data_IF_063950140460
#
_entry.id   IF_063950140460
#
_cell.length_a   1.000
_cell.length_b   1.000
_cell.length_c   1.000
_cell.angle_alpha   90.00
_cell.angle_beta   90.00
_cell.angle_gamma   90.00
#
_symmetry.space_group_name_H-M   'P 1'
#
loop_
_entity.id
_entity.type
_entity.pdbx_description
1 polymer ?
#
# COMPACT_ATOMS: atom_id res chain seq x y z
N UNK A 1 3.79 -35.52 16.95
CA UNK A 1 4.75 -34.80 17.41
C UNK A 1 4.04 -33.28 17.07
N UNK A 2 3.15 -32.49 17.55
CA UNK A 2 3.39 -31.03 17.44
C UNK A 2 4.32 -30.45 17.61
N UNK A 3 5.17 -29.14 16.80
CA UNK A 3 5.93 -28.69 16.92
C UNK A 3 5.27 -27.20 18.08
N UNK A 4 6.23 -26.99 19.08
CA UNK A 4 6.20 -26.39 19.96
C UNK A 4 5.12 -24.58 19.16
N UNK A 5 4.22 -24.43 19.62
CA UNK A 5 4.21 -22.60 19.19
C UNK A 5 5.41 -21.98 19.58
N UNK A 6 5.20 -21.23 18.35
CA UNK A 6 6.60 -20.26 18.21
C UNK A 6 6.46 -18.80 19.34
N UNK A 7 7.53 -19.29 20.26
CA UNK A 7 6.83 -18.61 21.97
C UNK A 7 7.90 -17.15 21.74
N UNK A 8 8.70 -17.01 20.40
CA UNK A 8 9.49 -15.98 20.27
C UNK A 8 8.64 -14.93 19.44
N UNK A 9 7.79 -14.84 18.60
CA UNK A 9 6.80 -14.35 17.85
C UNK A 9 5.83 -13.49 18.54
N UNK A 10 5.31 -14.58 19.82
CA UNK A 10 4.42 -14.03 21.10
C UNK A 10 4.76 -12.69 21.89
N UNK A 11 6.38 -13.38 22.40
CA UNK A 11 7.16 -12.35 23.08
C UNK A 11 7.41 -11.23 22.64
N UNK A 12 7.61 -11.16 20.99
CA UNK A 12 8.22 -9.51 20.48
C UNK A 12 7.13 -9.10 20.29
N UNK A 13 5.49 -9.79 20.24
CA UNK A 13 4.49 -8.57 19.39
C UNK A 13 3.98 -8.33 20.97
N UNK A 14 4.10 -8.90 22.49
CA UNK A 14 3.75 -8.08 23.29
C UNK A 14 5.10 -7.13 23.72
N UNK A 15 5.79 -7.37 23.66
CA UNK A 15 7.08 -6.34 23.74
C UNK A 15 6.76 -5.27 23.11
N UNK A 16 6.31 -5.05 21.49
CA UNK A 16 5.79 -3.97 21.39
C UNK A 16 4.74 -3.16 21.30
N UNK A 17 3.53 -4.26 21.55
CA UNK A 17 2.71 -3.65 21.95
C UNK A 17 2.88 -2.88 23.56
N UNK A 18 3.60 -3.03 24.05
CA UNK A 18 4.09 -2.80 25.43
C UNK A 18 4.64 -1.31 25.20
N UNK A 19 5.42 -1.30 24.25
CA UNK A 19 5.96 0.04 23.63
C UNK A 19 5.26 0.84 23.21
N UNK A 20 4.45 0.51 22.43
CA UNK A 20 3.64 1.39 21.79
C UNK A 20 2.56 1.97 22.92
N UNK A 21 2.28 1.54 23.75
CA UNK A 21 1.15 2.04 24.66
C UNK A 21 2.27 3.13 25.78
N UNK A 22 3.14 2.23 25.99
CA UNK A 22 4.13 4.13 26.96
C UNK A 22 4.09 5.06 26.03
N UNK A 23 4.63 4.53 24.82
CA UNK A 23 5.12 5.75 23.22
C UNK A 23 3.50 6.75 23.81
N UNK A 24 2.72 6.12 23.72
CA UNK A 24 1.36 6.89 23.45
C UNK A 24 0.82 7.56 24.55
N UNK A 25 1.31 6.67 25.79
CA UNK A 25 1.44 7.94 26.50
C UNK A 25 1.99 9.22 27.16
N UNK A 26 3.22 8.97 26.54
CA UNK A 26 4.48 10.47 26.02
C UNK A 26 3.54 10.73 25.70
N UNK A 27 3.55 10.64 24.23
CA UNK A 27 2.52 11.59 23.31
C UNK A 27 1.30 12.26 23.57
N UNK A 28 0.70 11.70 24.77
CA UNK A 28 -0.43 12.54 24.68
C UNK A 28 0.41 13.49 25.74
N UNK A 29 0.74 13.25 26.59
CA UNK A 29 1.55 15.03 27.21
C UNK A 29 1.45 16.08 26.73
N UNK A 30 1.56 16.00 25.44
CA UNK A 30 1.87 17.18 24.34
C UNK A 30 0.96 17.75 24.11
N UNK A 31 -0.54 17.01 24.21
CA UNK A 31 -2.11 17.10 23.49
C UNK A 31 -2.79 18.36 24.08
N UNK A 32 -2.30 19.55 23.86
CA UNK A 32 -3.08 20.29 24.43
C UNK A 32 -2.66 21.77 23.25
N UNK A 33 -3.35 22.49 23.52
CA UNK A 33 -3.42 24.00 22.46
C UNK A 33 -2.55 24.54 22.24
N UNK A 34 -1.99 24.88 20.75
CA UNK A 34 -0.44 25.36 21.04
C UNK A 34 0.63 24.98 21.42
N UNK A 35 0.76 23.69 21.93
CA UNK A 35 1.80 22.83 22.34
C UNK A 35 3.05 22.48 21.40
N UNK A 36 3.73 23.24 20.99
CA UNK A 36 5.10 22.78 20.21
C UNK A 36 5.02 20.81 19.67
N UNK A 37 5.42 20.44 20.71
CA UNK A 37 4.99 19.05 20.99
C UNK A 37 4.53 18.20 20.79
N UNK A 38 3.12 18.86 20.92
CA UNK A 38 1.84 18.22 20.00
C UNK A 38 1.42 18.39 19.26
N UNK A 39 1.70 19.76 18.62
CA UNK A 39 1.66 20.22 17.20
C UNK A 39 2.98 19.58 16.55
N UNK A 40 3.86 19.23 16.53
CA UNK A 40 4.86 18.43 15.43
C UNK A 40 4.40 16.78 15.39
N UNK A 41 4.16 16.31 16.75
CA UNK A 41 3.67 14.74 16.76
C UNK A 41 2.39 14.75 15.94
N UNK A 42 1.22 15.57 16.27
CA UNK A 42 0.15 14.97 15.03
C UNK A 42 0.90 15.55 13.43
N UNK A 43 1.96 16.30 13.36
CA UNK A 43 2.52 16.26 12.24
C UNK A 43 2.88 15.04 11.55
N UNK A 44 4.04 14.91 12.59
CA UNK A 44 4.38 13.61 12.05
C UNK A 44 3.80 12.52 12.22
N UNK A 45 2.72 11.79 12.99
CA UNK A 45 2.17 10.99 12.85
C UNK A 45 0.74 11.25 11.56
N UNK A 46 0.75 12.52 11.25
CA UNK A 46 -0.21 12.18 10.26
C UNK A 46 -1.83 11.50 10.88
N UNK A 47 -2.48 10.89 9.61
CA UNK A 47 -3.17 9.94 9.69
C UNK A 47 -2.85 8.49 10.73
N UNK A 48 -1.63 8.15 11.27
CA UNK A 48 -1.36 7.22 11.77
C UNK A 48 -2.38 7.14 13.42
N UNK A 49 -3.48 6.25 13.64
CA UNK A 49 -3.79 6.15 15.18
C UNK A 49 -2.92 6.08 16.27
N UNK A 50 -3.13 6.47 16.96
CA UNK A 50 -2.80 6.84 18.33
C UNK A 50 -4.04 5.86 19.72
N UNK A 51 -3.70 4.68 20.09
CA UNK A 51 -4.86 4.34 21.03
C UNK A 51 -5.12 5.29 21.89
N UNK A 52 -6.63 5.49 21.95
CA UNK A 52 -7.29 6.33 23.46
C UNK A 52 -6.74 7.87 22.95
N UNK A 53 -6.19 8.40 22.33
CA UNK A 53 -6.14 9.85 21.95
C UNK A 53 -6.97 10.07 21.10
N UNK A 54 -7.42 11.49 21.52
CA UNK A 54 -8.74 12.20 20.47
C UNK A 54 -7.48 13.71 20.24
N UNK A 55 -7.55 14.19 19.28
CA UNK A 55 -6.52 15.22 19.12
C UNK A 55 -6.89 16.41 19.72
N UNK A 56 -6.63 17.45 20.22
CA UNK A 56 -6.67 18.45 20.63
C UNK A 56 -5.45 19.31 21.03
N UNK A 57 -4.53 19.85 19.46
CA UNK A 57 -3.33 20.75 19.66
C UNK A 57 -3.73 21.69 18.81
N UNK A 58 -5.34 21.95 18.52
CA UNK A 58 -4.97 23.17 17.34
C UNK A 58 -5.12 24.69 17.78
N UNK A 59 -4.29 25.17 17.07
CA UNK A 59 -3.66 26.19 17.57
C UNK A 59 -4.48 27.61 16.58
N UNK A 60 -5.23 27.46 15.68
CA UNK A 60 -6.32 27.88 15.25
C UNK A 60 -7.52 28.29 15.40
N UNK A 61 -8.02 28.38 16.65
CA UNK A 61 -9.02 28.96 17.07
C UNK A 61 -9.12 30.03 17.01
N UNK A 62 -10.68 31.10 17.00
CA UNK A 62 -10.67 32.78 17.38
C UNK A 62 -9.85 32.99 18.37
N UNK A 63 -10.41 31.93 19.51
CA UNK A 63 -9.52 32.51 21.16
C UNK A 63 -8.65 31.83 21.26
N UNK A 64 -7.58 30.60 20.56
CA UNK A 64 -6.19 31.34 21.03
C UNK A 64 -6.09 32.29 19.75
N UNK A 65 -5.94 32.63 18.58
CA UNK A 65 -5.65 33.81 17.92
C UNK A 65 -5.67 35.31 18.78
N UNK A 66 -6.61 35.53 19.56
CA UNK A 66 -6.98 36.45 20.27
C UNK A 66 -5.75 36.71 21.40
N UNK A 67 -6.07 35.58 22.28
CA UNK A 67 -5.02 35.17 23.23
C UNK A 67 -3.23 35.47 22.73
N UNK A 68 -3.24 35.14 22.00
CA UNK A 68 -1.94 34.94 22.03
C UNK A 68 -1.83 36.60 20.63
N UNK A 69 -2.72 37.24 20.18
CA UNK A 69 -2.36 38.72 19.95
C UNK A 69 -1.07 39.63 19.52
N UNK A 70 -0.37 39.52 21.04
CA UNK A 70 0.68 40.60 21.31
C UNK A 70 1.71 39.39 21.41
N UNK A 71 1.33 38.52 20.75
CA UNK A 71 2.96 37.26 20.73
C UNK A 71 3.06 37.08 19.32
N UNK A 72 2.57 37.69 18.56
CA UNK A 72 2.12 37.27 16.94
C UNK A 72 3.78 37.73 16.21
N UNK A 73 4.57 37.81 16.70
CA UNK A 73 5.53 38.10 16.31
C UNK A 73 7.39 37.22 17.05
N UNK A 74 6.57 36.38 17.87
CA UNK A 74 7.21 35.26 18.52
C UNK A 74 7.50 34.21 17.89
N UNK A 75 9.05 33.49 18.01
CA UNK A 75 8.80 32.23 17.14
C UNK A 75 7.84 31.03 17.42
N UNK A 76 7.90 30.72 18.70
CA UNK A 76 7.03 29.95 18.83
C UNK A 76 5.69 29.52 18.60
N UNK A 77 4.76 31.32 18.36
CA UNK A 77 3.62 31.76 18.14
C UNK A 77 3.52 30.95 16.71
N UNK A 78 4.27 31.75 15.91
CA UNK A 78 4.60 31.61 14.27
C UNK A 78 4.42 30.35 14.05
N UNK A 79 5.68 29.60 14.57
CA UNK A 79 5.58 27.79 14.66
C UNK A 79 4.11 27.22 14.51
N UNK A 80 3.50 27.63 16.02
CA UNK A 80 2.53 27.34 16.22
C UNK A 80 1.23 27.38 14.93
N UNK A 81 1.22 28.54 14.71
CA UNK A 81 0.24 28.78 12.99
C UNK A 81 0.80 28.01 12.15
N UNK A 82 2.00 28.17 12.11
CA UNK A 82 2.77 27.32 11.07
C UNK A 82 2.47 26.00 10.79
N UNK A 83 2.10 25.29 12.15
CA UNK A 83 1.60 23.84 11.94
C UNK A 83 0.27 23.77 11.94
N UNK A 84 -0.44 25.01 12.20
CA UNK A 84 -2.24 24.57 12.39
C UNK A 84 -2.72 25.45 10.99
N UNK A 85 -2.13 25.81 9.94
CA UNK A 85 -2.14 26.11 8.27
C UNK A 85 -1.59 25.22 7.28
N UNK A 86 -0.54 24.31 7.87
CA UNK A 86 -0.48 22.75 7.32
C UNK A 86 -1.30 22.03 7.12
N UNK A 87 -1.90 21.84 7.88
CA UNK A 87 -3.15 20.89 8.58
C UNK A 87 -4.33 21.57 7.32
N UNK A 88 -4.72 22.87 6.98
CA UNK A 88 -6.14 23.19 6.41
C UNK A 88 -5.82 23.59 5.23
N UNK A 89 -7.00 23.52 4.16
CA UNK A 89 -7.04 23.86 2.95
C UNK A 89 -8.25 25.26 2.89
N UNK A 90 -9.09 25.69 4.48
CA UNK A 90 -10.34 26.15 4.11
C UNK A 90 -9.64 27.65 4.06
N UNK A 91 -10.47 28.32 3.10
CA UNK A 91 -10.58 29.69 2.87
C UNK A 91 -10.78 30.81 4.68
N UNK A 92 -11.30 30.30 5.52
CA UNK A 92 -11.61 30.61 7.01
C UNK A 92 -10.63 30.99 7.60
N UNK A 93 -9.20 30.73 6.98
CA UNK A 93 -8.00 31.16 7.59
C UNK A 93 -7.28 32.50 6.95
N UNK A 94 -7.64 32.81 6.43
CA UNK A 94 -7.18 33.84 5.75
C UNK A 94 -6.15 35.27 6.23
N UNK A 95 -7.39 35.56 8.14
CA UNK A 95 -6.80 36.42 8.95
C UNK A 95 -5.70 35.85 9.62
N UNK A 96 -5.43 34.40 9.57
CA UNK A 96 -4.27 34.06 10.28
C UNK A 96 -3.20 33.93 9.39
N UNK A 97 -3.35 33.69 8.19
CA UNK A 97 -1.92 33.77 7.49
C UNK A 97 -1.48 35.06 6.80
N UNK A 98 -2.84 36.38 7.19
CA UNK A 98 -1.55 37.62 7.13
C UNK A 98 -1.35 38.11 8.72
N UNK A 99 -1.86 37.58 9.43
CA UNK A 99 -1.09 37.74 10.68
C UNK A 99 0.32 37.19 10.92
N UNK A 100 0.44 35.78 10.31
CA UNK A 100 1.60 34.95 10.26
C UNK A 100 2.33 35.30 9.20
N UNK A 101 1.91 36.19 8.39
CA UNK A 101 3.05 36.91 7.24
C UNK A 101 3.67 38.23 7.67
N UNK A 102 2.95 38.92 8.41
CA UNK A 102 3.18 40.11 9.24
C UNK A 102 4.43 40.12 10.41
N UNK A 103 4.47 38.88 11.15
CA UNK A 103 5.34 38.14 12.19
C UNK A 103 6.03 37.66 11.59
N UNK A 104 6.44 37.12 10.66
CA UNK A 104 7.71 36.44 9.82
C UNK A 104 8.46 37.41 9.16
N UNK A 105 7.87 38.92 9.04
CA UNK A 105 8.62 39.95 8.61
C UNK A 105 9.31 40.60 9.56
N UNK A 106 8.52 40.60 11.03
CA UNK A 106 9.45 41.22 12.02
C UNK A 106 10.40 40.25 12.31
N UNK A 107 10.36 38.43 12.38
CA UNK A 107 11.35 37.83 12.69
C UNK A 107 12.66 37.86 11.99
N UNK A 108 11.98 37.93 10.84
CA UNK A 108 12.97 38.12 9.91
C UNK A 108 14.12 39.55 9.66
N UNK A 109 14.13 40.41 10.33
CA UNK A 109 14.49 41.36 10.93
C UNK A 109 15.63 41.13 11.97
N UNK A 110 15.53 40.32 12.79
CA UNK A 110 16.21 39.95 14.35
C UNK A 110 17.33 38.89 13.67
N UNK A 111 18.63 39.02 14.17
CA UNK A 111 19.51 38.10 14.11
C UNK A 111 19.14 36.28 14.60
N UNK A 112 19.20 35.89 13.45
CA UNK A 112 18.83 34.37 14.14
C UNK A 112 20.14 33.47 14.98
N UNK A 113 21.31 34.04 15.01
CA UNK A 113 22.51 33.51 15.94
C UNK A 113 22.96 34.48 16.73
N UNK A 114 22.04 35.03 17.41
CA UNK A 114 22.45 36.24 18.57
C UNK A 114 22.50 35.03 19.70
N UNK A 115 21.84 34.54 20.25
CA UNK A 115 22.15 33.58 21.17
C UNK A 115 21.08 32.45 21.10
N UNK A 116 21.76 31.45 21.74
CA UNK A 116 21.81 29.80 22.19
C UNK A 116 19.79 29.55 22.25
N UNK A 117 19.16 30.42 22.65
CA UNK A 117 17.23 30.23 23.08
C UNK A 117 16.77 31.16 21.49
N UNK A 118 17.52 31.09 20.46
CA UNK A 118 17.24 31.33 19.16
C UNK A 118 16.37 29.87 18.57
N UNK A 119 15.10 30.05 17.61
CA UNK A 119 13.82 28.93 17.20
C UNK A 119 14.94 27.98 16.35
N UNK A 120 16.05 28.36 15.64
CA UNK A 120 17.05 27.46 14.72
C UNK A 120 17.18 26.38 15.51
N UNK A 121 17.72 26.46 16.92
CA UNK A 121 17.81 25.48 17.94
C UNK A 121 16.95 24.76 18.41
N UNK A 122 15.67 25.00 18.24
CA UNK A 122 14.24 24.08 18.29
C UNK A 122 13.52 23.59 18.05
N UNK A 123 13.58 22.37 17.00
CA UNK A 123 13.41 21.26 16.36
C UNK A 123 11.81 21.59 15.89
N UNK A 124 11.11 21.93 16.84
CA UNK A 124 9.51 22.04 16.68
C UNK A 124 9.63 23.20 16.33
N UNK A 125 9.76 24.14 16.66
CA UNK A 125 10.03 25.32 15.74
C UNK A 125 10.69 25.73 14.39
N UNK A 126 11.67 25.02 14.63
CA UNK A 126 11.99 24.87 12.67
C UNK A 126 11.40 24.58 12.19
N UNK A 127 10.23 23.52 12.09
CA UNK A 127 9.35 22.85 11.57
C UNK A 127 8.54 23.72 11.31
N UNK A 128 7.95 24.24 12.26
CA UNK A 128 6.70 24.81 12.39
C UNK A 128 7.01 26.09 11.66
N UNK A 129 8.07 26.85 11.53
CA UNK A 129 8.25 28.00 10.74
C UNK A 129 8.74 27.99 9.25
N UNK A 130 9.28 26.19 9.05
CA UNK A 130 9.39 25.58 7.72
C UNK A 130 7.87 25.82 7.05
N UNK A 131 6.68 24.97 7.78
CA UNK A 131 5.74 24.77 7.26
C UNK A 131 4.99 26.34 7.35
N UNK A 132 5.30 27.62 8.20
CA UNK A 132 4.85 28.94 7.71
C UNK A 132 4.89 29.55 6.64
N UNK A 133 6.36 29.01 6.42
CA UNK A 133 6.91 29.68 5.03
C UNK A 133 6.69 29.17 4.13
N UNK A 134 6.08 27.28 4.15
CA UNK A 134 5.24 27.55 2.75
C UNK A 134 3.77 28.15 2.91
N UNK A 135 3.34 27.90 4.23
CA UNK A 135 1.77 28.52 4.34
C UNK A 135 1.53 30.01 3.65
N UNK A 136 2.33 30.62 3.73
CA UNK A 136 2.83 31.85 3.50
C UNK A 136 3.46 32.31 1.73
N UNK A 137 3.90 31.56 1.23
CA UNK A 137 4.67 31.63 0.00
C UNK A 137 4.51 32.22 -0.95
N UNK A 138 2.72 32.69 -1.22
CA UNK A 138 1.89 33.50 -1.96
C UNK A 138 2.18 35.40 -1.49
N UNK A 139 2.23 35.45 -0.08
CA UNK A 139 2.29 36.70 0.53
C UNK A 139 3.45 36.97 0.67
N UNK A 140 4.40 36.19 0.78
CA UNK A 140 5.93 36.79 1.55
C UNK A 140 6.61 35.50 1.11
N UNK A 141 7.16 35.38 -0.71
CA UNK A 141 8.00 34.49 -0.70
C UNK A 141 9.72 34.82 -0.76
N UNK A 142 10.06 35.90 0.08
CA UNK A 142 11.20 35.78 0.48
C UNK A 142 11.90 35.04 2.06
N UNK A 143 10.15 35.01 2.58
CA UNK A 143 10.75 33.88 4.10
C UNK A 143 11.50 32.82 3.45
N UNK A 144 10.79 31.57 2.48
CA UNK A 144 11.79 30.82 2.15
C UNK A 144 13.34 30.81 1.85
N UNK A 145 14.27 31.98 1.35
CA UNK A 145 15.17 32.00 0.81
C UNK A 145 15.90 32.15 2.14
N UNK A 146 15.43 33.54 2.78
CA UNK A 146 15.67 33.49 3.98
C UNK A 146 15.59 32.72 5.50
N UNK A 147 15.17 31.50 5.07
CA UNK A 147 15.25 30.43 5.87
C UNK A 147 15.95 29.57 5.09
N UNK A 148 16.15 29.40 3.74
CA UNK A 148 16.76 28.28 3.43
C UNK A 148 18.81 28.59 3.62
N UNK A 149 19.16 30.55 3.89
CA UNK A 149 20.09 30.91 3.82
C UNK A 149 20.38 30.56 5.36
N UNK A 150 19.62 30.98 6.43
CA UNK A 150 19.84 30.05 7.91
C UNK A 150 20.38 28.43 7.72
N UNK A 151 19.24 27.84 7.05
CA UNK A 151 19.44 26.41 7.32
C UNK A 151 20.36 25.95 6.61
N UNK A 152 21.65 27.01 5.80
CA UNK A 152 22.91 26.61 4.80
C UNK A 152 24.07 27.58 5.90
N UNK A 153 23.50 28.16 6.62
CA UNK A 153 24.72 29.22 7.18
C UNK A 153 25.95 28.15 8.29
N UNK A 154 27.14 28.03 7.88
CA UNK A 154 28.25 27.04 8.75
C UNK A 154 28.38 27.85 10.19
N UNK A 155 27.60 28.62 10.67
CA UNK A 155 27.18 29.17 12.40
C UNK A 155 26.34 28.45 13.24
N UNK A 156 25.48 27.31 11.86
CA UNK A 156 24.51 26.53 12.44
C UNK A 156 24.90 25.40 12.63
N UNK A 157 25.40 25.39 13.72
CA UNK A 157 25.77 23.80 14.74
C UNK A 157 25.01 23.11 15.34
N UNK A 158 24.39 21.91 14.76
CA UNK A 158 23.14 20.91 15.97
C UNK A 158 23.69 20.88 16.92
N UNK A 159 22.65 20.68 17.91
CA UNK A 159 23.45 19.91 19.00
C UNK A 159 23.32 18.38 19.06
N UNK A 160 22.69 17.81 17.64
CA UNK A 160 23.15 16.54 17.56
C UNK A 160 22.36 15.97 16.70
N UNK A 161 22.56 14.59 16.14
CA UNK A 161 22.02 14.03 15.07
C UNK A 161 20.58 14.05 14.39
N UNK A 162 19.79 14.19 15.68
CA UNK A 162 18.25 14.34 15.39
C UNK A 162 17.91 15.66 14.81
N UNK A 163 18.98 16.90 15.20
CA UNK A 163 18.60 18.16 14.85
C UNK A 163 19.15 18.22 13.63
N UNK A 164 19.88 17.75 13.28
CA UNK A 164 21.21 18.09 12.20
C UNK A 164 19.89 17.63 11.17
N UNK A 165 19.03 16.17 11.07
CA UNK A 165 18.30 15.70 10.07
C UNK A 165 16.84 16.14 10.20
N UNK A 166 16.39 16.93 11.13
CA UNK A 166 15.26 17.44 11.14
C UNK A 166 15.35 19.26 10.24
N UNK A 167 16.75 19.65 10.61
CA UNK A 167 16.99 20.72 9.57
C UNK A 167 17.00 20.58 8.10
N UNK A 168 17.81 19.22 7.89
CA UNK A 168 17.70 18.83 6.58
C UNK A 168 16.49 18.45 6.12
N UNK A 169 15.91 17.57 6.38
CA UNK A 169 14.25 17.76 6.34
C UNK A 169 13.13 18.95 5.55
N UNK A 170 13.62 19.94 6.69
CA UNK A 170 12.95 21.33 6.14
C UNK A 170 13.44 21.64 5.09
N UNK A 171 14.99 21.42 5.11
CA UNK A 171 15.60 22.20 4.23
C UNK A 171 15.28 21.90 2.69
N UNK A 172 14.36 19.84 2.83
CA UNK A 172 14.37 19.45 1.35
C UNK A 172 12.91 19.66 0.85
N UNK A 173 11.88 19.97 2.30
CA UNK A 173 10.81 20.25 1.69
C UNK A 173 10.65 21.78 1.36
N UNK A 174 11.37 22.67 1.74
CA UNK A 174 11.52 24.06 0.85
C UNK A 174 12.09 24.01 -0.35
N UNK A 175 13.25 22.91 -0.75
CA UNK A 175 13.64 23.04 -1.90
C UNK A 175 13.48 22.20 -2.89
N UNK A 176 12.15 21.11 -1.94
CA UNK A 176 11.75 19.80 -3.37
C UNK A 176 13.02 19.09 -3.58
N UNK A 177 13.98 18.92 -2.97
CA UNK A 177 15.38 18.26 -3.28
C UNK A 177 15.62 17.48 -1.75
N UNK A 178 15.40 15.72 -2.36
CA UNK A 178 15.78 14.98 -1.46
C UNK A 178 16.88 14.66 -0.63
N UNK A 179 17.13 14.72 0.93
CA UNK A 179 19.14 14.83 1.28
C UNK A 179 18.96 13.07 1.67
N UNK A 180 20.68 13.15 1.10
CA UNK A 180 20.87 11.85 1.23
C UNK A 180 21.29 11.42 2.99
N UNK A 181 19.98 10.43 2.97
CA UNK A 181 20.17 10.18 4.66
C UNK A 181 21.11 8.05 5.03
N UNK A 182 22.38 8.50 5.71
CA UNK A 182 22.98 7.49 5.62
C UNK A 182 22.61 6.95 7.18
N UNK A 183 22.61 5.77 7.16
CA UNK A 183 21.65 4.68 7.98
C UNK A 183 23.22 3.78 8.81
N UNK A 184 23.79 3.55 8.23
CA UNK A 184 24.89 2.54 8.50
C UNK A 184 25.10 2.65 9.92
N UNK A 185 25.76 4.10 9.90
CA UNK A 185 26.47 4.53 11.11
C UNK A 185 25.36 5.22 12.52
N UNK A 186 24.41 4.60 12.50
CA UNK A 186 23.54 4.66 13.41
C UNK A 186 22.73 3.94 14.49
N UNK A 187 22.54 4.08 15.72
CA UNK A 187 22.38 3.28 16.92
C UNK A 187 20.87 3.41 17.48
N UNK A 188 20.59 5.10 17.59
CA UNK A 188 19.76 6.03 18.00
C UNK A 188 18.72 5.87 17.46
N UNK A 189 17.54 4.89 18.24
CA UNK A 189 15.83 4.49 17.88
C UNK A 189 15.58 5.70 16.89
N UNK A 190 15.79 7.26 17.76
CA UNK A 190 14.57 8.45 17.49
C UNK A 190 15.28 9.01 15.44
N UNK A 191 17.15 8.88 15.96
CA UNK A 191 17.37 9.18 14.65
C UNK A 191 17.28 8.27 13.68
N UNK A 192 17.18 7.04 13.79
CA UNK A 192 16.76 5.90 12.89
C UNK A 192 15.35 6.19 12.32
N UNK A 193 14.61 6.07 12.82
CA UNK A 193 12.99 6.23 12.85
C UNK A 193 12.63 7.76 12.31
N UNK A 194 13.89 8.62 12.41
CA UNK A 194 13.42 10.03 11.87
C UNK A 194 14.59 10.21 9.82
N UNK A 195 15.33 9.28 9.91
CA UNK A 195 15.60 8.79 8.19
C UNK A 195 14.41 7.88 7.38
N UNK A 196 13.85 6.91 8.42
CA UNK A 196 12.56 6.04 7.98
C UNK A 196 11.67 7.28 7.59
N UNK A 197 11.07 8.27 8.42
CA UNK A 197 10.18 8.92 8.21
C UNK A 197 10.67 9.66 6.84
N UNK A 198 11.59 10.03 6.53
CA UNK A 198 11.88 11.28 5.92
C UNK A 198 12.05 10.46 4.58
N UNK A 199 12.51 9.47 4.55
CA UNK A 199 11.96 8.37 3.38
C UNK A 199 10.83 8.40 2.65
N UNK A 200 9.98 7.87 3.68
CA UNK A 200 8.57 7.76 3.47
C UNK A 200 8.01 9.05 2.71
N UNK A 201 8.37 10.24 3.54
CA UNK A 201 7.92 11.47 3.22
C UNK A 201 8.53 12.16 1.77
N UNK A 202 9.26 11.26 0.89
CA UNK A 202 10.59 11.96 0.06
C UNK A 202 11.65 12.61 0.11
N UNK A 203 11.54 13.57 1.48
CA UNK A 203 12.27 14.09 2.28
C UNK A 203 14.27 13.69 2.29
N UNK A 204 14.42 12.43 2.04
CA UNK A 204 15.38 11.87 2.28
C UNK A 204 15.33 10.32 1.59
N UNK A 205 16.92 10.36 0.66
CA UNK A 205 17.15 8.98 0.27
C UNK A 205 18.06 8.18 0.67
N UNK A 206 18.09 6.80 0.94
CA UNK A 206 19.13 6.19 0.86
C UNK A 206 19.65 5.87 -0.33
N UNK A 207 20.80 5.46 0.16
CA UNK A 207 22.33 5.37 -1.13
C UNK A 207 21.93 4.32 -1.60
N UNK A 208 21.33 3.03 -1.19
CA UNK A 208 20.47 2.02 -2.00
C UNK A 208 19.40 1.76 -1.36
N UNK A 209 18.06 1.93 -2.43
CA UNK A 209 17.01 2.06 -1.80
C UNK A 209 16.03 1.20 -1.29
N UNK A 210 16.82 -0.33 -2.41
CA UNK A 210 16.03 -2.01 -2.16
C UNK A 210 16.69 -2.65 -0.60
N UNK A 211 18.14 -2.50 -0.68
CA UNK A 211 18.77 -3.26 0.51
C UNK A 211 19.03 -2.43 1.50
N UNK A 212 18.65 -1.25 1.73
CA UNK A 212 18.41 -0.02 2.52
C UNK A 212 17.67 -0.26 3.63
N UNK A 213 16.42 0.13 2.98
CA UNK A 213 15.04 0.30 3.93
C UNK A 213 14.92 -0.94 4.76
N UNK A 214 14.70 -2.03 4.42
CA UNK A 214 14.45 -3.63 5.03
C UNK A 214 15.87 -3.35 6.17
N UNK A 215 16.74 -2.89 5.95
CA UNK A 215 18.17 -3.15 6.71
C UNK A 215 17.50 -1.83 7.93
N UNK A 216 17.16 -0.51 7.32
CA UNK A 216 16.72 0.03 8.09
C UNK A 216 15.36 -0.01 9.30
N UNK A 217 14.48 -0.29 8.74
CA UNK A 217 13.56 -1.23 9.63
C UNK A 217 13.49 -2.30 10.52
N UNK A 218 14.52 -2.99 10.25
CA UNK A 218 14.49 -4.17 11.36
C UNK A 218 15.70 -3.37 12.14
N UNK A 219 16.62 -2.26 11.98
CA UNK A 219 17.43 -1.52 13.45
C UNK A 219 15.85 -0.60 13.87
N UNK A 220 15.25 -0.18 13.45
CA UNK A 220 13.95 0.30 14.08
C UNK A 220 13.54 -0.22 14.93
N UNK A 221 13.20 -0.59 14.79
CA UNK A 221 12.09 -2.12 15.56
C UNK A 221 13.18 -2.70 16.45
N UNK A 222 14.34 -3.11 16.28
CA UNK A 222 15.16 -3.54 17.15
C UNK A 222 15.76 -2.44 18.56
N UNK A 223 16.00 -1.07 17.76
CA UNK A 223 16.51 -0.10 18.73
C UNK A 223 15.44 0.50 19.82
N UNK A 224 14.31 0.67 18.89
CA UNK A 224 12.51 0.87 19.60
C UNK A 224 12.61 0.12 20.96
N UNK A 225 12.94 -1.40 20.81
CA UNK A 225 12.60 -2.10 21.69
C UNK A 225 13.67 -2.50 23.02
N UNK A 226 14.90 -1.99 22.69
CA UNK A 226 15.48 -1.57 23.84
C UNK A 226 15.80 -0.21 24.20
N UNK A 227 14.46 1.13 23.94
CA UNK A 227 14.28 2.14 24.68
C UNK A 227 13.08 2.30 25.26
N UNK A 228 13.89 3.05 26.68
CA UNK A 228 11.99 3.04 27.20
C UNK A 228 11.45 4.96 27.06
N UNK A 229 10.30 4.31 26.71
CA UNK A 229 9.90 5.59 25.89
C UNK A 229 9.38 6.80 27.23
N UNK A 230 9.39 6.59 28.50
CA UNK A 230 9.46 7.22 29.45
C UNK A 230 10.19 8.78 29.11
N UNK A 231 11.97 8.45 29.04
CA UNK A 231 13.46 9.27 28.65
C UNK A 231 13.25 9.95 27.57
N UNK A 232 12.07 9.40 26.30
CA UNK A 232 12.07 9.86 25.21
C UNK A 232 11.72 11.81 25.41
N UNK A 233 11.95 12.41 24.78
CA UNK A 233 11.17 13.80 24.10
C UNK A 233 9.68 13.15 23.41
N UNK A 234 8.99 14.24 23.54
CA UNK A 234 7.53 14.11 22.94
C UNK A 234 8.09 14.11 21.24
N UNK A 235 8.60 14.98 21.00
CA UNK A 235 9.07 14.31 18.98
C UNK A 235 9.49 13.12 19.05
N UNK A 236 11.09 12.72 19.52
CA UNK A 236 11.17 11.49 19.40
C UNK A 236 10.58 10.57 19.88
N UNK A 237 9.56 10.50 20.96
CA UNK A 237 8.38 9.49 21.14
C UNK A 237 7.62 9.18 19.43
N UNK A 238 7.01 10.48 18.97
CA UNK A 238 6.20 10.50 17.85
C UNK A 238 6.81 10.14 16.94
N UNK A 239 7.91 10.15 16.34
CA UNK A 239 8.61 9.40 15.14
C UNK A 239 8.80 8.34 15.28
N UNK A 240 9.85 7.60 16.75
CA UNK A 240 9.72 6.24 16.93
C UNK A 240 7.91 5.18 16.57
N UNK A 241 7.48 6.16 17.26
CA UNK A 241 5.82 5.44 17.17
C UNK A 241 5.84 5.69 15.86
N UNK A 242 5.50 6.55 14.95
CA UNK A 242 5.30 6.74 13.59
C UNK A 242 5.97 5.18 12.61
N UNK A 243 7.31 5.31 13.07
CA UNK A 243 8.06 4.07 12.34
C UNK A 243 7.61 2.95 12.95
N UNK A 244 7.83 2.53 14.16
CA UNK A 244 7.08 1.28 14.41
C UNK A 244 6.17 0.75 13.89
N UNK A 245 4.76 1.85 13.90
CA UNK A 245 3.52 1.73 13.07
C UNK A 245 3.39 1.41 11.81
N UNK A 246 4.52 2.07 11.27
CA UNK A 246 4.32 1.94 9.42
C UNK A 246 5.25 0.58 9.12
N UNK A 247 6.20 0.32 10.20
CA UNK A 247 6.59 -0.85 9.69
C UNK A 247 5.85 -2.20 10.22
N UNK A 248 4.92 -2.23 11.07
CA UNK A 248 3.79 -3.53 11.15
C UNK A 248 3.25 -3.31 10.38
N UNK A 249 2.26 -2.28 10.25
CA UNK A 249 1.15 -2.25 9.37
C UNK A 249 1.70 -3.05 7.93
N UNK A 250 2.66 -2.66 7.14
CA UNK A 250 3.53 -2.93 5.93
C UNK A 250 3.53 -4.84 6.35
N UNK A 251 4.23 -5.09 7.20
CA UNK A 251 4.59 -6.20 7.26
C UNK A 251 2.99 -7.37 7.81
N UNK A 252 1.95 -6.61 8.56
CA UNK A 252 0.73 -7.03 8.37
C UNK A 252 0.40 -6.91 6.78
N UNK A 253 0.27 -6.27 5.98
CA UNK A 253 -0.17 -6.01 4.57
C UNK A 253 0.65 -7.20 3.80
N UNK A 254 1.83 -7.32 4.09
CA UNK A 254 2.58 -8.65 3.41
C UNK A 254 2.65 -9.63 3.94
N UNK A 255 1.52 -9.84 5.53
CA UNK A 255 1.33 -11.44 5.76
C UNK A 255 -0.09 -11.64 5.84
N UNK A 256 -1.09 -10.26 5.54
CA UNK A 256 -2.58 -10.75 5.31
C UNK A 256 -2.52 -10.71 3.77
N UNK A 257 -2.71 -12.13 2.89
CA UNK A 257 -3.39 -11.86 1.99
C UNK A 257 -4.49 -11.03 1.39
N UNK A 258 -4.05 -10.23 0.18
CA UNK A 258 -5.18 -9.10 0.04
C UNK A 258 -5.51 -9.26 -1.49
N UNK A 259 -6.77 -8.92 -1.60
CA UNK A 259 -7.56 -9.07 -3.00
C UNK A 259 -5.92 -8.73 -4.18
N UNK A 260 -5.12 -7.94 -4.27
CA UNK A 260 -4.09 -7.51 -5.14
C UNK A 260 -3.21 -8.49 -5.29
N UNK A 261 -3.36 -9.34 -4.36
CA UNK A 261 -2.18 -11.05 -4.34
C UNK A 261 -3.17 -11.80 -5.35
N UNK A 262 -4.03 -12.01 -5.22
CA UNK A 262 -5.16 -12.93 -6.26
C UNK A 262 -4.23 -12.71 -7.81
N UNK A 263 -4.46 -11.26 -7.91
CA UNK A 263 -3.94 -11.14 -9.41
C UNK A 263 -2.18 -11.13 -9.91
N UNK A 264 -1.89 -10.69 -8.62
CA UNK A 264 -0.15 -11.30 -8.61
C UNK A 264 -0.05 -12.63 -8.64
N UNK A 265 -0.60 -13.28 -7.83
CA UNK A 265 -0.59 -14.80 -8.10
C UNK A 265 -1.04 -15.67 -9.81
N UNK A 266 -2.06 -15.11 -10.26
CA UNK A 266 -2.97 -15.86 -11.43
C UNK A 266 -1.80 -15.32 -12.48
N UNK A 267 -1.34 -13.63 -12.25
CA UNK A 267 -0.46 -13.76 -13.01
C UNK A 267 1.45 -14.38 -13.56
N UNK A 268 1.31 -14.76 -12.58
CA UNK A 268 2.71 -16.00 -12.49
C UNK A 268 2.11 -17.39 -13.33
N UNK A 269 0.87 -17.67 -13.74
CA UNK A 269 0.63 -18.53 -14.34
C UNK A 269 1.13 -19.16 -15.42
N UNK A 270 1.68 -18.52 -16.23
CA UNK A 270 3.09 -18.88 -17.54
C UNK A 270 4.14 -19.23 -17.23
N UNK A 271 4.67 -18.04 -15.82
CA UNK A 271 6.11 -18.96 -15.24
C UNK A 271 5.65 -19.91 -14.93
N UNK A 272 5.08 -20.80 -14.20
CA UNK A 272 4.70 -21.79 -13.48
C UNK A 272 4.45 -22.82 -14.35
N UNK A 273 4.00 -22.52 -15.77
CA UNK A 273 3.90 -23.25 -17.16
C UNK A 273 5.52 -23.79 -17.57
N UNK A 274 6.34 -23.16 -16.89
CA UNK A 274 8.12 -23.80 -17.46
C UNK A 274 8.27 -24.99 -17.11
N UNK A 275 8.18 -25.69 -15.87
CA UNK A 275 8.20 -27.06 -15.31
C UNK A 275 6.66 -28.17 -15.63
N UNK A 276 5.53 -27.33 -16.25
CA UNK A 276 4.48 -28.32 -17.05
C UNK A 276 5.18 -29.57 -18.17
N UNK A 277 4.94 -30.54 -17.85
CA UNK A 277 5.34 -31.85 -18.00
C UNK A 277 4.87 -32.03 -19.56
N UNK A 278 5.63 -31.90 -20.54
CA UNK A 278 5.31 -32.64 -22.42
C UNK A 278 6.48 -32.90 -22.24
N UNK A 279 6.93 -34.42 -22.46
CA UNK A 279 7.71 -34.61 -23.03
C UNK A 279 7.89 -35.11 -24.69
N UNK A 280 9.00 -35.41 -24.83
CA UNK A 280 9.41 -35.54 -26.20
C UNK A 280 9.27 -37.07 -26.72
N UNK A 281 8.64 -37.14 -27.92
CA UNK A 281 8.43 -38.50 -28.76
C UNK A 281 9.63 -39.53 -28.93
N UNK A 282 10.91 -38.78 -28.43
CA UNK A 282 12.09 -39.42 -28.17
C UNK A 282 12.41 -40.50 -27.06
N UNK A 283 11.38 -40.06 -25.55
CA UNK A 283 10.99 -41.10 -24.50
C UNK A 283 10.34 -42.00 -25.04
N UNK A 284 10.63 -43.51 -24.34
CA UNK A 284 10.11 -44.72 -24.51
C UNK A 284 8.82 -44.79 -23.61
N UNK A 285 8.91 -44.18 -22.67
CA UNK A 285 7.10 -43.68 -22.25
C UNK A 285 7.11 -41.88 -21.84
N UNK A 286 6.69 -41.23 -22.95
CA UNK A 286 6.73 -39.97 -22.69
C UNK A 286 5.81 -39.70 -21.48
N UNK A 287 5.59 -38.73 -20.67
CA UNK A 287 4.52 -37.95 -19.81
C UNK A 287 4.32 -36.81 -20.28
N UNK A 288 3.23 -36.60 -20.57
CA UNK A 288 2.16 -35.50 -21.53
C UNK A 288 1.04 -35.19 -20.08
N UNK A 289 1.07 -34.05 -20.24
CA UNK A 289 -0.43 -33.21 -19.36
C UNK A 289 -0.66 -32.15 -20.52
N UNK A 290 -1.97 -32.82 -21.56
CA UNK A 290 -2.29 -31.45 -22.17
C UNK A 290 -3.28 -30.43 -21.33
N UNK A 291 -3.37 -29.33 -21.72
CA UNK A 291 -4.75 -28.55 -21.37
C UNK A 291 -5.35 -28.38 -22.61
N UNK A 292 -6.66 -28.58 -22.81
CA UNK A 292 -7.79 -28.86 -23.77
C UNK A 292 -9.45 -28.22 -23.15
N UNK A 293 -9.44 -28.13 -22.20
CA UNK A 293 -10.60 -27.27 -21.77
C UNK A 293 -10.35 -26.54 -20.40
N UNK A 294 -11.35 -25.77 -20.34
CA UNK A 294 -11.70 -25.09 -18.92
C UNK A 294 -11.74 -25.55 -17.46
N UNK A 295 -12.19 -26.48 -17.65
CA UNK A 295 -11.98 -27.77 -16.27
C UNK A 295 -10.59 -28.21 -16.32
N UNK A 296 -9.24 -28.29 -17.02
CA UNK A 296 -8.17 -28.65 -16.41
C UNK A 296 -7.76 -27.41 -16.27
N UNK A 297 -7.90 -26.16 -16.85
CA UNK A 297 -7.85 -24.63 -16.16
C UNK A 297 -8.09 -24.05 -14.64
N UNK A 298 -9.43 -24.76 -14.21
CA UNK A 298 -9.43 -24.61 -13.39
C UNK A 298 -8.91 -25.66 -12.61
N UNK A 299 -8.40 -26.34 -12.67
CA UNK A 299 -8.00 -28.07 -12.21
C UNK A 299 -6.32 -27.41 -11.37
N UNK A 300 -5.54 -25.92 -12.80
CA UNK A 300 -4.42 -25.78 -12.82
C UNK A 300 -4.66 -24.69 -11.36
N UNK A 301 -5.30 -23.46 -12.02
CA UNK A 301 -5.95 -22.88 -10.60
C UNK A 301 -6.45 -23.09 -9.37
N UNK A 302 -6.89 -24.09 -9.06
CA UNK A 302 -7.05 -24.80 -7.90
C UNK A 302 -5.53 -24.93 -7.33
N UNK A 303 -4.31 -25.85 -8.04
CA UNK A 303 -3.22 -25.89 -7.33
C UNK A 303 -2.51 -24.36 -6.91
N UNK A 304 -2.65 -23.42 -8.20
CA UNK A 304 -2.00 -22.15 -7.96
C UNK A 304 -2.26 -21.28 -6.34
N UNK A 305 -3.88 -21.19 -6.70
CA UNK A 305 -4.71 -20.32 -5.70
C UNK A 305 -4.63 -21.49 -4.28
N UNK A 306 -4.80 -22.18 -4.24
CA UNK A 306 -4.28 -23.23 -3.01
C UNK A 306 -3.57 -23.39 -2.47
N UNK A 307 -2.64 -23.53 -2.96
CA UNK A 307 -0.51 -22.75 -2.62
C UNK A 307 -0.81 -21.81 -1.38
N UNK A 308 -1.66 -20.71 -1.91
CA UNK A 308 -1.39 -19.45 -1.73
C UNK A 308 -2.64 -19.34 -0.42
N UNK A 309 -3.99 -18.96 -1.08
CA UNK A 309 -4.59 -19.37 0.10
C UNK A 309 -5.52 -20.27 1.17
N UNK A 310 -5.47 -20.58 1.93
CA UNK A 310 -6.40 -21.07 2.83
C UNK A 310 -7.76 -21.55 2.66
N UNK A 311 -8.42 -20.51 2.42
CA UNK A 311 -9.61 -20.91 2.56
C UNK A 311 -10.84 -20.86 0.58
N UNK A 312 -9.46 -21.03 -0.17
CA UNK A 312 -10.48 -21.22 -1.27
C UNK A 312 -11.49 -22.33 -1.37
N UNK A 313 -12.71 -22.30 -1.81
CA UNK A 313 -13.67 -23.05 -2.11
C UNK A 313 -14.07 -23.21 -3.70
N UNK A 314 -13.87 -24.39 -3.68
CA UNK A 314 -14.81 -24.72 -5.20
C UNK A 314 -15.59 -24.83 -5.18
N UNK A 315 -16.41 -24.85 -6.66
CA UNK A 315 -17.93 -24.51 -7.12
C UNK A 315 -19.01 -23.97 -6.57
N UNK A 316 -18.05 -22.76 -5.72
CA UNK A 316 -19.33 -21.82 -4.75
C UNK A 316 -20.96 -21.36 -5.58
N UNK A 317 -21.64 -21.91 -4.83
CA UNK A 317 -23.04 -21.61 -4.94
C UNK A 317 -23.52 -21.06 -4.51
N UNK A 318 -24.15 -19.67 -5.29
CA UNK A 318 -24.48 -18.37 -4.71
C UNK A 318 -25.55 -18.17 -3.83
N UNK A 319 -25.92 -17.54 -3.22
CA UNK A 319 -27.80 -17.38 -3.30
C UNK A 319 -28.41 -17.19 -4.15
N UNK A 320 -29.66 -18.09 -4.35
CA UNK A 320 -30.61 -17.63 -5.86
C UNK A 320 -31.04 -16.27 -5.97
N UNK A 321 -30.70 -15.77 -7.41
CA UNK A 321 -30.96 -14.60 -7.50
C UNK A 321 -32.39 -15.01 -9.15
N UNK A 322 -33.34 -14.58 -8.64
CA UNK A 322 -34.60 -14.93 -9.52
C UNK A 322 -34.73 -16.70 -9.86
N UNK A 323 -35.20 -17.50 -10.92
CA UNK A 323 -35.00 -18.74 -10.72
C UNK A 323 -33.71 -19.36 -11.26
N UNK A 324 -32.74 -18.48 -11.11
CA UNK A 324 -30.99 -19.20 -11.53
C UNK A 324 -30.45 -19.44 -10.06
N UNK A 325 -29.58 -20.51 -10.65
CA UNK A 325 -28.72 -21.09 -8.83
C UNK A 325 -27.05 -20.60 -9.59
N UNK A 326 -26.78 -19.33 -9.53
CA UNK A 326 -25.05 -18.95 -10.06
C UNK A 326 -24.26 -19.86 -9.31
N UNK A 327 -23.32 -20.48 -10.16
CA UNK A 327 -21.88 -20.96 -9.69
C UNK A 327 -20.81 -20.81 -10.04
N UNK A 328 -19.76 -20.32 -9.22
CA UNK A 328 -18.75 -19.52 -9.43
C UNK A 328 -17.71 -20.50 -9.84
N UNK A 329 -16.52 -20.67 -9.99
CA UNK A 329 -15.54 -21.39 -10.29
C UNK A 329 -15.23 -21.89 -8.93
N UNK A 330 -14.30 -20.51 -8.57
CA UNK A 330 -13.80 -20.60 -7.33
C UNK A 330 -14.42 -19.30 -6.05
N UNK A 331 -14.48 -19.51 -5.07
CA UNK A 331 -14.93 -18.26 -3.82
C UNK A 331 -13.81 -18.04 -2.96
N UNK A 332 -13.43 -16.67 -2.90
CA UNK A 332 -12.76 -16.44 -1.61
C UNK A 332 -13.02 -15.71 -0.43
N UNK A 333 -14.27 -16.30 0.71
CA UNK A 333 -14.57 -15.55 1.09
C UNK A 333 -14.11 -14.65 2.34
N UNK A 334 -12.53 -14.93 2.78
CA UNK A 334 -12.26 -14.10 3.57
C UNK A 334 -12.02 -12.57 2.73
N UNK A 335 -11.49 -12.68 1.00
CA UNK A 335 -11.18 -11.52 0.35
C UNK A 335 -12.74 -10.95 0.12
N UNK A 336 -13.79 -11.95 -0.24
CA UNK A 336 -14.85 -11.27 -0.67
C UNK A 336 -14.55 -11.22 -2.30
N UNK A 337 -14.17 -12.15 -2.51
CA UNK A 337 -13.43 -12.11 -4.14
C UNK A 337 -14.27 -13.31 -4.47
N UNK A 338 -14.83 -13.64 -5.57
CA UNK A 338 -14.56 -14.85 -6.98
C UNK A 338 -14.05 -14.75 -8.06
N UNK A 339 -13.51 -16.17 -8.40
CA UNK A 339 -12.49 -16.10 -9.44
C UNK A 339 -13.45 -16.77 -10.74
N UNK A 340 -13.65 -16.67 -12.05
CA UNK A 340 -14.21 -17.15 -12.82
C UNK A 340 -13.42 -17.42 -13.70
N UNK A 341 -13.30 -18.79 -14.15
CA UNK A 341 -12.21 -18.96 -15.21
C UNK A 341 -12.81 -19.50 -16.85
N UNK A 342 -11.96 -18.69 -17.53
CA UNK A 342 -12.75 -18.63 -19.29
C UNK A 342 -11.26 -19.88 -20.09
N UNK A 343 -12.26 -20.15 -20.94
CA UNK A 343 -11.25 -21.11 -22.41
C UNK A 343 -11.39 -20.28 -23.23
N UNK A 344 -10.97 -19.93 -23.95
CA UNK A 344 -11.05 -18.88 -25.09
C UNK A 344 -9.87 -20.25 -26.32
N UNK A 345 -10.92 -21.05 -27.64
CA UNK A 345 -10.34 -21.70 -28.32
C UNK A 345 -9.39 -21.31 -29.51
N UNK A 346 -10.35 -20.02 -29.49
CA UNK A 346 -10.39 -19.20 -31.17
C UNK A 346 -10.14 -17.59 -30.54
N UNK A 347 -9.63 -16.88 -31.36
CA UNK A 347 -10.19 -15.55 -31.12
C UNK A 347 -11.28 -15.03 -31.08
N UNK A 348 -11.78 -15.77 -31.62
CA UNK A 348 -13.49 -15.41 -31.83
C UNK A 348 -14.33 -15.71 -30.17
N UNK A 349 -13.76 -16.47 -29.46
CA UNK A 349 -14.10 -17.08 -28.16
C UNK A 349 -14.00 -15.29 -27.68
N UNK A 350 -13.38 -14.81 -27.38
CA UNK A 350 -13.08 -13.99 -26.37
C UNK A 350 -14.58 -12.74 -26.69
N UNK A 351 -15.16 -12.31 -27.50
CA UNK A 351 -16.25 -11.94 -27.50
C UNK A 351 -17.32 -12.57 -27.43
N UNK A 352 -17.17 -13.93 -26.74
CA UNK A 352 -18.34 -14.64 -26.32
C UNK A 352 -18.16 -14.35 -24.79
N UNK A 353 -16.76 -14.95 -24.23
CA UNK A 353 -16.59 -14.66 -22.94
C UNK A 353 -16.68 -13.47 -22.30
N UNK A 354 -16.41 -12.26 -23.14
CA UNK A 354 -16.95 -10.70 -22.94
C UNK A 354 -17.95 -10.62 -22.64
N UNK A 355 -19.08 -11.48 -23.58
CA UNK A 355 -20.58 -11.40 -23.17
C UNK A 355 -21.13 -12.43 -22.24
N UNK A 356 -20.46 -13.74 -22.05
CA UNK A 356 -21.06 -14.42 -20.57
C UNK A 356 -20.86 -13.81 -19.52
N UNK A 357 -19.38 -13.10 -19.21
CA UNK A 357 -19.05 -12.23 -18.26
C UNK A 357 -19.54 -10.98 -17.39
N UNK A 358 -20.03 -10.33 -18.79
CA UNK A 358 -21.50 -9.48 -18.61
C UNK A 358 -22.68 -9.59 -18.04
N UNK A 359 -23.31 -10.81 -18.67
CA UNK A 359 -24.37 -11.50 -18.45
C UNK A 359 -24.69 -11.93 -16.56
N UNK A 360 -23.30 -12.56 -16.48
CA UNK A 360 -22.80 -13.01 -15.30
C UNK A 360 -22.88 -12.41 -13.97
N UNK A 361 -21.73 -10.76 -14.26
CA UNK A 361 -21.33 -9.90 -13.79
C UNK A 361 -22.93 -9.23 -13.37
N UNK A 362 -24.31 -8.78 -13.90
CA UNK A 362 -25.16 -8.34 -13.31
C UNK A 362 -25.69 -8.85 -12.27
N UNK A 363 -25.62 -10.51 -12.64
CA UNK A 363 -26.49 -11.23 -11.18
C UNK A 363 -25.98 -11.29 -10.14
N UNK A 364 -24.36 -11.08 -10.20
CA UNK A 364 -23.62 -10.69 -8.55
C UNK A 364 -24.14 -9.35 -8.19
N UNK A 365 -24.22 -8.23 -9.42
CA UNK A 365 -24.39 -7.32 -8.11
C UNK A 365 -26.00 -6.85 -7.76
N UNK A 366 -26.47 -7.96 -7.95
CA UNK A 366 -28.21 -8.01 -6.99
C UNK A 366 -28.18 -8.77 -5.93
N UNK A 367 -27.24 -9.35 -5.59
CA UNK A 367 -27.14 -10.43 -4.31
C UNK A 367 -26.57 -11.54 -4.02
N UNK A 368 -24.78 -10.88 -4.03
CA UNK A 368 -23.90 -11.76 -3.92
C UNK A 368 -23.42 -11.95 -2.74
N UNK A 369 -23.91 -12.13 -0.99
CA UNK A 369 -23.57 -12.55 -0.11
C UNK A 369 -22.16 -11.64 0.51
N UNK A 370 -21.49 -12.43 1.16
CA UNK A 370 -20.22 -11.78 1.70
C UNK A 370 -18.52 -10.98 0.17
N UNK A 371 -19.23 -11.87 -1.41
CA UNK A 371 -18.68 -11.43 -2.19
C UNK A 371 -18.78 -10.05 -2.98
N UNK A 372 -18.08 -9.85 -3.49
CA UNK A 372 -18.25 -8.16 -4.04
C UNK A 372 -17.63 -7.79 -5.09
N UNK A 373 -16.52 -8.32 -5.19
CA UNK A 373 -15.83 -8.36 -6.44
C UNK A 373 -15.33 -10.17 -7.33
N UNK A 374 -15.39 -9.31 -8.87
CA UNK A 374 -14.91 -10.82 -9.49
C UNK A 374 -13.35 -10.32 -9.99
N UNK A 375 -13.11 -11.89 -10.41
CA UNK A 375 -11.42 -11.76 -10.84
C UNK A 375 -11.28 -12.70 -12.35
N UNK A 376 -11.71 -12.22 -13.35
CA UNK A 376 -11.72 -13.05 -14.70
C UNK A 376 -10.43 -13.51 -15.07
N UNK A 377 -10.50 -15.07 -15.06
CA UNK A 377 -8.92 -15.45 -16.04
C UNK A 377 -9.52 -16.34 -16.83
N UNK A 378 -8.78 -15.93 -17.54
CA UNK A 378 -8.58 -16.69 -19.24
C UNK A 378 -7.92 -17.18 -20.20
N UNK A 379 -7.60 -18.47 -19.62
CA UNK A 379 -6.56 -19.08 -20.79
C UNK A 379 -6.92 -19.20 -22.92
N UNK A 380 -6.11 -18.49 -23.11
CA UNK A 380 -6.10 -18.43 -24.35
C UNK A 380 -5.29 -19.70 -25.02
N UNK A 381 -5.70 -20.79 -25.82
CA UNK A 381 -5.59 -21.81 -26.22
C UNK A 381 -4.74 -21.22 -27.64
N UNK A 382 -5.31 -20.33 -27.96
CA UNK A 382 -5.27 -19.95 -29.77
C UNK A 382 -4.19 -18.98 -29.81
N UNK A 383 -3.59 -18.64 -28.64
CA UNK A 383 -2.24 -17.23 -28.49
C UNK A 383 -3.02 -16.14 -29.91
N UNK A 384 -3.90 -15.79 -29.25
CA UNK A 384 -4.52 -14.18 -29.95
C UNK A 384 -4.35 -13.34 -29.10
N UNK A 385 -3.16 -12.75 -28.77
CA UNK A 385 -2.69 -12.26 -27.91
C UNK A 385 -3.30 -10.49 -28.28
N UNK A 386 -3.71 -10.40 -30.20
CA UNK A 386 -4.43 -8.85 -30.19
C UNK A 386 -5.48 -8.49 -29.33
N UNK A 387 -6.59 -9.87 -29.10
CA UNK A 387 -7.46 -9.42 -28.27
C UNK A 387 -6.94 -9.11 -27.02
N UNK A 388 -6.43 -9.07 -26.06
CA UNK A 388 -6.20 -9.30 -25.01
C UNK A 388 -6.72 -8.00 -24.11
N UNK A 389 -5.52 -6.87 -24.67
CA UNK A 389 -5.48 -5.89 -24.11
C UNK A 389 -6.84 -4.83 -24.08
N UNK A 390 -7.50 -5.36 -25.22
CA UNK A 390 -9.25 -4.90 -25.89
C UNK A 390 -9.79 -5.67 -24.67
N UNK A 391 -10.18 -6.83 -24.83
CA UNK A 391 -11.13 -7.33 -23.80
C UNK A 391 -10.76 -7.51 -22.72
N UNK A 392 -9.80 -7.32 -21.82
CA UNK A 392 -9.17 -6.51 -20.79
C UNK A 392 -9.67 -5.40 -20.27
N UNK A 393 -9.27 -4.60 -21.25
CA UNK A 393 -10.47 -3.00 -20.97
C UNK A 393 -11.98 -3.36 -20.92
N UNK A 394 -12.17 -3.87 -21.94
CA UNK A 394 -13.37 -3.96 -21.51
C UNK A 394 -14.67 -4.38 -20.32
N UNK A 395 -13.60 -5.46 -20.12
CA UNK A 395 -14.04 -6.27 -18.98
C UNK A 395 -14.44 -5.23 -17.58
N UNK A 396 -13.19 -4.83 -17.50
CA UNK A 396 -12.99 -3.86 -16.42
C UNK A 396 -13.42 -2.31 -16.39
N UNK A 397 -14.46 -1.88 -17.22
CA UNK A 397 -15.23 -1.14 -16.93
C UNK A 397 -16.69 -1.61 -16.34
N UNK A 398 -16.73 -3.04 -15.97
CA UNK A 398 -17.79 -3.86 -14.93
C UNK A 398 -17.12 -3.45 -13.55
N UNK A 399 -17.93 -2.53 -12.72
CA UNK A 399 -17.79 -1.99 -11.55
C UNK A 399 -17.80 -3.56 -10.46
N UNK A 400 -17.91 -4.14 -10.70
CA UNK A 400 -17.69 -5.20 -9.72
C UNK A 400 -16.59 -6.52 -10.22
N UNK A 401 -16.01 -6.52 -11.68
CA UNK A 401 -14.72 -6.71 -11.55
C UNK A 401 -13.61 -5.88 -11.53
N UNK A 402 -12.79 -6.85 -10.55
CA UNK A 402 -11.19 -6.14 -10.13
C UNK A 402 -10.26 -6.15 -10.86
N UNK A 403 -10.02 -7.33 -11.36
CA UNK A 403 -9.11 -7.44 -12.42
C UNK A 403 -9.17 -8.48 -13.53
N UNK A 404 -8.48 -8.32 -14.43
CA UNK A 404 -8.78 -9.25 -15.59
C UNK A 404 -7.42 -9.95 -15.71
N UNK A 405 -7.41 -11.31 -16.16
CA UNK A 405 -5.91 -11.67 -16.65
C UNK A 405 -6.14 -12.91 -17.65
N UNK A 406 -5.19 -12.30 -18.54
CA UNK A 406 -5.54 -13.15 -19.51
C UNK A 406 -4.12 -13.68 -19.85
N UNK A 407 -3.79 -14.90 -20.11
CA UNK A 407 -2.82 -15.81 -20.73
C UNK A 407 -2.58 -16.59 -21.27
N UNK A 408 -1.45 -16.61 -22.30
CA UNK A 408 -1.42 -17.84 -23.70
C UNK A 408 -0.96 -19.08 -23.33
N UNK A 409 -1.67 -20.13 -24.10
CA UNK A 409 -0.68 -21.60 -24.17
C UNK A 409 0.45 -21.30 -24.31
N UNK A 410 1.53 -21.99 -23.62
CA UNK A 410 2.33 -22.20 -23.40
C UNK A 410 3.14 -23.04 -24.69
N UNK A 411 4.42 -22.18 -24.74
CA UNK A 411 4.67 -22.91 -26.79
C UNK A 411 5.49 -23.93 -27.11
N UNK A 412 5.23 -24.75 -25.44
CA UNK A 412 5.66 -26.53 -25.38
C UNK A 412 5.04 -26.90 -25.29
N UNK A 413 3.92 -26.55 -25.43
CA UNK A 413 2.12 -27.34 -25.47
C UNK A 413 1.94 -27.93 -27.21
N UNK A 414 2.06 -29.03 -27.61
CA UNK A 414 1.43 -28.74 -29.02
C UNK A 414 0.10 -28.25 -29.13
N UNK A 415 0.65 -27.11 -30.04
CA UNK A 415 -0.54 -26.71 -30.63
C UNK A 415 -2.09 -27.58 -31.47
N UNK A 416 -2.95 -27.12 -30.88
CA UNK A 416 -4.20 -28.35 -31.17
C UNK A 416 -4.43 -28.66 -32.57
N UNK A 417 -4.73 -29.64 -33.27
CA UNK A 417 -4.70 -30.16 -34.52
C UNK A 417 -6.46 -29.35 -34.84
N UNK A 418 -6.21 -28.46 -35.70
CA UNK A 418 -7.16 -27.52 -36.27
C UNK A 418 -8.83 -28.25 -36.81
N UNK A 419 -8.93 -29.65 -36.96
CA UNK A 419 -10.12 -30.53 -37.67
C UNK A 419 -11.01 -30.20 -36.98
N UNK A 420 -11.80 -29.95 -37.79
CA UNK A 420 -13.42 -30.06 -37.19
C UNK A 420 -13.56 -31.52 -37.49
N UNK A 421 -14.40 -32.32 -35.83
CA UNK A 421 -14.53 -33.51 -35.58
C UNK A 421 -15.76 -33.98 -36.92
N UNK A 422 -15.68 -34.60 -37.89
CA UNK A 422 -16.57 -34.82 -38.67
C UNK A 422 -17.50 -36.16 -37.81
N UNK A 423 -18.77 -35.16 -37.43
CA UNK A 423 -20.01 -35.63 -37.15
C UNK A 423 -20.37 -37.15 -37.45
N UNK A 424 -19.67 -37.91 -36.48
CA UNK A 424 -20.07 -39.89 -36.66
C UNK A 424 -21.49 -39.95 -37.08
N UNK A 425 -21.42 -40.81 -38.68
CA UNK A 425 -22.69 -40.74 -39.11
C UNK A 425 -23.19 -42.14 -38.64
N UNK A 426 -23.95 -41.82 -37.71
CA UNK A 426 -24.69 -43.14 -37.73
C UNK A 426 -24.85 -44.34 -38.51
N UNK A 427 -24.05 -44.86 -38.86
CA UNK A 427 -24.18 -46.51 -39.77
C UNK A 427 -25.11 -47.16 -39.30
N UNK A 428 -26.40 -47.15 -39.49
CA UNK A 428 -27.50 -48.06 -39.63
C UNK A 428 -27.27 -49.18 -40.74
N UNK A 429 -27.41 -50.00 -39.89
CA UNK A 429 -27.11 -51.32 -41.16
C UNK A 429 -28.30 -51.09 -41.86
N UNK A 430 -27.78 -51.91 -43.16
CA UNK A 430 -29.11 -52.53 -43.66
C UNK A 430 -29.09 -54.09 -43.41
N UNK A 431 -30.43 -54.23 -42.98
CA UNK A 431 -31.02 -55.48 -43.22
C UNK A 431 -31.21 -56.20 -44.70
N UNK A 432 -30.59 -57.36 -45.29
CA UNK A 432 -30.86 -57.97 -46.23
C UNK A 432 -30.92 -59.00 -45.75
N UNK A 433 -32.00 -59.76 -46.37
CA UNK A 433 -32.73 -60.66 -46.33
C UNK A 433 -32.20 -61.88 -46.87
N UNK A 434 -32.26 -63.50 -46.60
CA UNK A 434 -33.34 -64.61 -47.64
C UNK A 434 -32.09 -65.57 -47.67
N UNK A 435 -32.32 -66.68 -46.99
CA UNK A 435 -32.02 -68.48 -47.57
C UNK A 435 -33.18 -69.22 -46.69
N UNK A 436 -34.15 -69.25 -47.40
CA UNK A 436 -34.79 -70.19 -48.36
C UNK A 436 -34.46 -71.47 -47.61
N UNK A 437 -35.91 -71.96 -47.80
CA UNK A 437 -36.38 -73.83 -47.07
C UNK A 437 -36.35 -73.96 -48.00
N UNK A 438 -36.71 -75.33 -47.56
CA UNK A 438 -36.83 -77.08 -48.25
C UNK A 438 -35.69 -78.38 -47.45
N UNK A 439 -36.58 -79.51 -46.70
CA UNK A 439 -37.44 -80.07 -46.54
C UNK A 439 -37.49 -80.28 -45.32
#
# INVERSE_FOLDING_TARGET
MSAPPDGTGSLVASQAGSWLTGAAQRISAGNTPGNLDGLFTRRALADTPVAGLTWNVNPVSEQWLEENRHRLDHAPVLAALGYGLGHSATRSLAAARTALATGLTRLMRRDPFQDRLTFINDTRQVVGIGLAAQAVSAELPAVRDWLLEILQDERLQPAGRFQDLVQRHVRSTLTGQPALAESQALDDAAVLALVHWMTAAGTGRLADPASGLRALQQRVLSAALRTDPARLTIPQAAVIYRGVADILDASIDQMVLSRSHIGVVLRRFEGAMRRWRWDEDILHDPVRWPIRSEREVQDILWLILRSVFDDVVDEETLPKVGHSTYRADFGLPRLGVLVEAKYARSGSDFKKIEKEVMEDSVAYLRNAGPYKEIVVFIYDESASVQEHDMTAAALRELDNVSDVIIVSRPSRLAVPDQRPRKAERSRRSPRSSSAAGQA
#
